data_IF_237335209158
#
_entry.id   IF_237335209158
#
_cell.length_a   1.000
_cell.length_b   1.000
_cell.length_c   1.000
_cell.angle_alpha   90.00
_cell.angle_beta   90.00
_cell.angle_gamma   90.00
#
_symmetry.space_group_name_H-M   'P 1'
#
loop_
_entity.id
_entity.type
_entity.pdbx_description
1 polymer ?
#
# COMPACT_ATOMS: atom_id res chain seq x y z
N UNK A 1 -2.49 -1.45 26.54
CA UNK A 1 -2.30 -2.75 25.46
C UNK A 1 -2.07 -1.97 23.75
N UNK A 2 -1.44 -2.69 22.86
CA UNK A 2 -1.47 -2.24 21.70
C UNK A 2 -2.33 -1.97 21.20
N UNK A 3 -2.78 -0.45 20.10
CA UNK A 3 -4.37 -0.40 19.63
C UNK A 3 -4.76 -0.76 18.38
N UNK A 4 -5.64 -1.45 18.60
CA UNK A 4 -5.75 -2.71 17.07
C UNK A 4 -6.28 -1.82 16.27
N UNK A 5 -6.07 -2.08 14.75
CA UNK A 5 -6.06 -1.12 13.76
C UNK A 5 -6.99 -2.34 12.53
N UNK A 6 -7.85 -1.69 12.39
CA UNK A 6 -9.28 -2.54 11.73
C UNK A 6 -9.00 -1.69 10.18
N UNK A 7 -8.78 -2.25 9.09
CA UNK A 7 -8.85 -1.36 7.57
C UNK A 7 -10.16 -2.62 7.24
N UNK A 8 -11.22 -1.28 6.76
CA UNK A 8 -12.49 -1.33 6.31
C UNK A 8 -12.37 -0.59 4.89
N UNK A 9 -12.77 -1.65 3.97
CA UNK A 9 -13.24 -0.63 2.46
C UNK A 9 -14.62 -0.58 2.78
N UNK A 10 -14.90 0.98 2.08
CA UNK A 10 -16.24 1.29 1.71
C UNK A 10 -16.32 1.51 0.50
N UNK A 11 -17.54 0.66 -0.20
CA UNK A 11 -18.28 1.23 -1.19
C UNK A 11 -19.09 2.25 -0.95
N UNK A 12 -19.00 2.94 -2.22
CA UNK A 12 -20.17 4.21 -2.36
C UNK A 12 -21.70 4.01 -1.75
N UNK A 13 -21.52 4.69 -0.23
CA UNK A 13 -23.07 4.68 0.55
C UNK A 13 -24.18 5.34 -0.48
N UNK A 14 -23.99 6.17 -1.23
CA UNK A 14 -25.49 6.60 -1.37
C UNK A 14 -26.21 5.97 -2.14
N UNK A 15 -26.45 4.80 -2.05
CA UNK A 15 -27.38 3.87 -3.13
C UNK A 15 -27.75 2.07 -2.62
N UNK A 16 -27.44 1.90 -1.25
CA UNK A 16 -27.72 0.44 -1.01
C UNK A 16 -28.61 0.43 0.21
N UNK A 17 -29.91 0.10 0.50
CA UNK A 17 -30.43 -0.01 1.44
C UNK A 17 -30.16 -1.43 2.10
N UNK A 18 -30.25 -1.71 1.75
CA UNK A 18 -29.56 -3.55 2.15
C UNK A 18 -28.02 -3.18 3.15
N UNK A 19 -28.86 -2.70 4.23
CA UNK A 19 -27.92 -3.09 5.76
C UNK A 19 -27.89 -4.19 5.79
N UNK A 20 -26.59 -4.26 6.30
CA UNK A 20 -25.81 -5.80 6.05
C UNK A 20 -24.97 -6.60 4.98
N UNK A 21 -24.65 -6.14 5.15
CA UNK A 21 -22.69 -6.34 4.56
C UNK A 21 -21.46 -5.95 5.83
N UNK A 22 -22.28 -6.61 6.62
CA UNK A 22 -21.05 -6.54 7.90
C UNK A 22 -20.24 -7.74 7.29
N UNK A 23 -18.61 -7.23 7.18
CA UNK A 23 -18.59 -8.58 6.55
C UNK A 23 -17.85 -9.77 8.06
N UNK A 24 -18.30 -10.55 7.63
CA UNK A 24 -18.23 -12.03 8.28
C UNK A 24 -17.03 -12.42 8.96
N UNK A 25 -16.07 -11.87 7.73
CA UNK A 25 -15.14 -12.25 7.67
C UNK A 25 -14.08 -11.41 8.06
N UNK A 26 -12.90 -12.28 9.36
CA UNK A 26 -11.89 -11.17 9.94
C UNK A 26 -10.82 -10.45 8.71
N UNK A 27 -11.34 -10.94 6.86
CA UNK A 27 -10.81 -10.35 6.08
C UNK A 27 -11.63 -9.98 5.39
N UNK A 28 -11.20 -8.92 4.84
CA UNK A 28 -11.66 -8.43 3.83
C UNK A 28 -10.81 -7.81 2.31
N UNK A 29 -10.85 -8.22 1.25
CA UNK A 29 -10.49 -7.88 0.07
C UNK A 29 -11.48 -7.23 -0.89
N UNK A 30 -10.97 -5.99 -1.38
CA UNK A 30 -11.03 -5.18 -2.52
C UNK A 30 -11.11 -5.49 -3.77
N UNK A 31 -11.66 -5.79 -4.76
CA UNK A 31 -11.54 -5.84 -5.69
C UNK A 31 -11.82 -4.91 -6.50
N UNK A 32 -10.75 -4.38 -7.68
CA UNK A 32 -10.95 -3.36 -8.39
C UNK A 32 -11.66 -3.46 -9.72
N UNK A 33 -12.27 -2.66 -10.08
CA UNK A 33 -12.79 -3.21 -11.55
C UNK A 33 -12.22 -1.99 -12.24
N UNK A 34 -11.59 -2.28 -13.19
CA UNK A 34 -11.67 -0.92 -14.60
C UNK A 34 -11.16 -1.52 -15.76
N UNK A 35 -11.76 -0.84 -16.65
CA UNK A 35 -11.72 -1.09 -18.00
C UNK A 35 -10.59 -1.94 -18.71
N UNK A 36 -8.94 -1.50 -17.78
CA UNK A 36 -8.06 -2.29 -18.68
C UNK A 36 -7.60 -2.98 -17.80
N UNK A 37 -8.32 -3.10 -16.14
CA UNK A 37 -7.73 -3.81 -15.11
C UNK A 37 -6.66 -3.67 -14.51
N UNK A 38 -6.13 -2.55 -14.50
CA UNK A 38 -5.41 -1.58 -13.79
C UNK A 38 -5.75 -1.16 -12.40
N UNK A 39 -5.31 -1.30 -11.11
CA UNK A 39 -5.59 -1.08 -10.11
C UNK A 39 -5.56 0.50 -10.00
N UNK A 40 -6.88 1.04 -9.31
CA UNK A 40 -6.25 2.68 -8.99
C UNK A 40 -5.25 2.86 -8.91
N UNK A 41 -4.43 3.92 -9.56
CA UNK A 41 -3.18 4.80 -9.49
C UNK A 41 -2.84 5.99 -7.98
N UNK A 42 -4.52 6.19 -7.21
CA UNK A 42 -4.53 7.00 -6.57
C UNK A 42 -5.44 6.12 -5.24
N UNK A 43 -5.01 5.17 -5.06
CA UNK A 43 -5.48 4.69 -3.28
C UNK A 43 -5.26 4.87 -2.57
N UNK A 44 -5.18 5.72 -1.78
CA UNK A 44 -5.19 6.45 -0.37
C UNK A 44 -5.94 5.69 0.73
N UNK A 45 -5.40 5.21 1.76
CA UNK A 45 -5.81 4.43 2.45
C UNK A 45 -6.29 5.38 3.74
N UNK A 46 -7.79 5.10 3.65
CA UNK A 46 -8.43 5.35 4.98
C UNK A 46 -8.42 4.97 6.18
N UNK A 47 -7.84 4.96 7.48
CA UNK A 47 -8.38 4.44 8.74
C UNK A 47 -9.34 5.39 9.38
N UNK A 48 -9.94 4.31 9.97
CA UNK A 48 -10.80 5.14 10.87
C UNK A 48 -10.70 4.67 12.54
N UNK A 49 -10.42 4.99 13.39
CA UNK A 49 -9.83 4.70 14.66
C UNK A 49 -11.44 4.54 15.25
N UNK A 50 -12.01 3.22 15.73
CA UNK A 50 -13.00 2.92 16.25
C UNK A 50 -13.20 3.57 18.25
N UNK A 51 -11.80 3.67 18.38
CA UNK A 51 -11.82 4.28 20.23
C UNK A 51 -10.84 5.51 19.90
N UNK A 52 -11.23 6.79 19.32
CA UNK A 52 -10.18 7.35 19.06
C UNK A 52 -9.73 8.11 20.41
N UNK A 53 -8.82 8.19 20.79
CA UNK A 53 -8.45 9.63 22.43
C UNK A 53 -9.19 10.77 22.19
N UNK A 54 -8.74 11.24 20.62
CA UNK A 54 -9.48 12.83 20.15
C UNK A 54 -10.84 12.12 19.00
N UNK A 55 -12.16 12.27 19.48
CA UNK A 55 -13.23 12.13 18.56
C UNK A 55 -13.06 13.25 17.16
N UNK A 56 -12.16 14.09 17.11
CA UNK A 56 -12.64 14.60 15.86
C UNK A 56 -11.13 13.86 14.58
N UNK A 57 -10.10 13.47 15.61
CA UNK A 57 -9.18 13.03 14.65
C UNK A 57 -9.55 11.27 14.31
N UNK A 58 -10.92 11.03 14.59
CA UNK A 58 -11.13 9.65 14.18
C UNK A 58 -10.77 8.85 12.58
N UNK A 59 -10.59 9.83 11.59
CA UNK A 59 -10.17 9.48 10.65
C UNK A 59 -9.04 9.89 10.23
N UNK A 60 -8.13 9.01 9.67
CA UNK A 60 -6.05 9.25 9.10
C UNK A 60 -6.24 8.77 7.75
N UNK A 61 -6.04 9.93 6.89
CA UNK A 61 -5.84 9.19 5.33
C UNK A 61 -4.41 9.19 5.15
N UNK A 62 -3.84 7.65 4.57
CA UNK A 62 -2.76 7.71 4.52
C UNK A 62 -2.48 7.57 2.63
N UNK A 63 -1.67 8.94 2.04
CA UNK A 63 -1.71 8.78 0.68
C UNK A 63 -1.35 7.93 -0.24
N UNK A 64 -1.93 7.41 -1.07
CA UNK A 64 -0.93 6.41 -2.13
C UNK A 64 0.33 6.34 -2.62
N UNK A 65 1.01 7.40 -2.28
CA UNK A 65 3.01 8.18 -2.39
C UNK A 65 3.69 8.14 -0.97
N UNK A 66 2.57 7.93 -0.10
CA UNK A 66 3.19 7.50 1.42
C UNK A 66 3.70 6.12 1.10
N UNK A 67 5.31 6.19 1.86
CA UNK A 67 6.17 4.90 2.54
C UNK A 67 5.15 4.02 3.12
N UNK A 68 4.01 4.62 4.01
CA UNK A 68 3.54 3.68 4.56
C UNK A 68 2.58 2.73 3.89
N UNK A 69 1.76 3.65 2.84
CA UNK A 69 0.96 2.79 1.85
C UNK A 69 0.94 1.40 1.08
N UNK A 70 1.92 0.86 0.92
CA UNK A 70 2.62 -0.49 0.38
C UNK A 70 2.38 -1.46 1.57
N UNK A 71 2.98 -1.56 2.44
CA UNK A 71 2.89 -1.85 3.71
C UNK A 71 1.76 -2.11 4.43
N UNK A 72 0.79 -1.22 4.16
CA UNK A 72 -0.38 -1.46 4.93
C UNK A 72 -1.11 -2.17 4.05
N UNK A 73 -1.38 -2.11 2.67
CA UNK A 73 -2.09 -3.36 1.93
C UNK A 73 -1.17 -4.41 1.55
N UNK A 74 -0.12 -4.32 1.48
CA UNK A 74 0.49 -5.90 1.10
C UNK A 74 1.54 -5.99 2.44
N UNK A 75 0.77 -6.69 3.60
CA UNK A 75 1.35 -6.95 4.76
C UNK A 75 2.61 -8.36 4.25
N UNK A 76 2.08 -9.30 3.56
CA UNK A 76 2.90 -10.13 3.27
C UNK A 76 4.39 -10.07 2.83
N UNK A 77 4.04 -8.77 1.87
CA UNK A 77 5.42 -8.40 1.02
C UNK A 77 6.35 -7.61 1.85
N UNK A 78 6.03 -6.98 3.26
CA UNK A 78 6.43 -6.09 3.82
C UNK A 78 6.86 -6.78 5.62
N UNK A 79 7.49 -8.05 5.58
CA UNK A 79 6.87 -8.77 6.85
C UNK A 79 7.79 -7.88 7.59
N UNK A 80 8.59 -7.35 7.65
CA UNK A 80 9.34 -6.79 8.88
C UNK A 80 9.01 -5.04 8.75
N UNK A 81 7.57 -4.59 8.36
CA UNK A 81 7.36 -3.17 8.51
C UNK A 81 8.27 -1.99 7.24
N UNK A 82 8.86 -2.79 6.31
CA UNK A 82 9.73 -1.61 5.73
C UNK A 82 8.83 -0.45 5.21
N UNK A 83 9.66 0.21 4.80
CA UNK A 83 9.07 1.12 3.78
C UNK A 83 8.70 0.95 2.57
N UNK A 84 7.39 1.22 1.86
CA UNK A 84 6.90 1.26 0.88
C UNK A 84 7.59 2.26 -0.38
N UNK A 85 7.15 2.07 -1.75
CA UNK A 85 7.42 3.19 -2.60
C UNK A 85 6.77 4.20 -2.34
N UNK A 86 7.47 5.74 -2.50
CA UNK A 86 7.27 7.24 -2.32
C UNK A 86 7.56 7.73 -3.55
N UNK A 87 6.98 9.05 -3.07
CA UNK A 87 7.27 10.55 -4.27
C UNK A 87 8.50 10.90 -4.55
N UNK A 88 9.50 10.36 -3.22
CA UNK A 88 10.89 10.80 -3.46
C UNK A 88 11.64 9.61 -3.83
N UNK A 89 11.72 8.65 -3.82
CA UNK A 89 12.36 7.80 -3.83
C UNK A 89 13.20 8.59 -4.88
N UNK A 90 14.25 8.33 -5.04
CA UNK A 90 15.49 8.56 -5.96
C UNK A 90 16.20 7.34 -6.59
N UNK A 91 16.46 7.69 -8.35
CA UNK A 91 17.35 6.55 -8.87
C UNK A 91 18.74 6.74 -8.53
N UNK A 92 19.01 5.84 -8.23
CA UNK A 92 21.14 5.60 -8.41
C UNK A 92 21.53 5.77 -9.24
N UNK A 93 22.96 6.12 -9.39
CA UNK A 93 24.10 6.11 -10.01
C UNK A 93 23.61 6.78 -11.53
N UNK A 94 24.28 6.23 -12.79
CA UNK A 94 24.03 6.73 -13.96
C UNK A 94 22.05 6.53 -14.65
N UNK A 95 21.19 5.91 -13.82
CA UNK A 95 19.98 6.08 -13.79
C UNK A 95 19.21 7.65 -13.45
N UNK A 96 20.32 8.35 -12.47
CA UNK A 96 19.77 9.33 -11.98
C UNK A 96 20.42 10.77 -12.86
N UNK A 97 19.45 11.30 -13.93
CA UNK A 97 19.78 12.59 -14.45
C UNK A 97 18.92 13.30 -14.85
N UNK A 98 19.09 14.33 -15.35
CA UNK A 98 18.00 15.69 -15.55
C UNK A 98 16.79 15.17 -16.47
N UNK A 99 16.96 13.98 -16.78
CA UNK A 99 15.26 13.86 -17.66
C UNK A 99 15.01 12.74 -16.83
N UNK A 100 15.37 11.90 -15.87
CA UNK A 100 14.85 11.36 -14.58
C UNK A 100 15.38 10.94 -13.84
N UNK A 101 14.85 11.66 -12.44
CA UNK A 101 15.69 11.22 -10.60
C UNK A 101 14.36 10.29 -10.06
N UNK A 102 13.74 10.59 -10.84
CA UNK A 102 12.50 9.83 -9.54
C UNK A 102 12.54 8.24 -10.38
N UNK A 103 12.39 7.07 -8.74
CA UNK A 103 11.98 5.74 -9.39
C UNK A 103 10.58 5.88 -9.54
N UNK A 104 9.61 5.21 -10.54
CA UNK A 104 8.80 4.66 -10.54
C UNK A 104 7.75 3.33 -9.74
N UNK A 105 6.80 3.42 -9.65
CA UNK A 105 6.34 2.14 -8.68
C UNK A 105 6.34 1.01 -9.28
N UNK A 106 6.62 0.77 -10.60
CA UNK A 106 7.05 -0.47 -11.53
C UNK A 106 8.99 -1.14 -10.84
N UNK A 107 9.41 0.09 -10.65
CA UNK A 107 11.08 -0.29 -10.57
C UNK A 107 11.17 -0.78 -9.92
N UNK A 108 10.47 0.39 -8.44
CA UNK A 108 10.33 -0.47 -7.47
C UNK A 108 9.96 -1.53 -6.84
N UNK A 109 8.92 -2.00 -7.36
CA UNK A 109 8.15 -3.31 -6.82
C UNK A 109 8.75 -4.14 -8.29
N UNK A 110 9.64 -4.54 -9.07
CA UNK A 110 10.30 -4.65 -9.73
C UNK A 110 11.71 -5.32 -9.18
N UNK A 111 12.75 -4.52 -8.50
CA UNK A 111 13.59 -4.48 -7.52
C UNK A 111 13.34 -5.25 -6.61
N UNK A 112 11.64 -5.06 -5.51
CA UNK A 112 11.69 -5.84 -4.46
C UNK A 112 11.51 -7.31 -4.51
N UNK A 113 10.84 -7.18 -5.82
CA UNK A 113 10.79 -9.27 -5.60
C UNK A 113 11.61 -9.72 -6.87
N UNK A 114 12.73 -8.85 -7.18
CA UNK A 114 13.49 -9.86 -8.01
C UNK A 114 14.45 -10.92 -7.27
N UNK A 115 14.47 -11.93 -8.41
CA UNK A 115 15.14 -13.69 -7.17
C UNK A 115 16.62 -12.94 -7.33
N UNK A 116 17.04 -13.08 -6.34
CA UNK A 116 18.74 -12.82 -5.96
C UNK A 116 19.62 -14.04 -6.37
N UNK A 117 20.02 -14.54 -7.15
CA UNK A 117 21.39 -15.87 -6.74
C UNK A 117 21.94 -15.16 -6.21
N UNK A 118 22.24 -15.51 -4.90
CA UNK A 118 23.85 -15.78 -4.21
C UNK A 118 24.70 -16.47 -4.86
N UNK A 119 25.54 -15.72 -5.95
CA UNK A 119 26.69 -16.97 -6.61
C UNK A 119 27.98 -16.90 -5.41
N UNK A 120 28.05 -17.90 -5.21
CA UNK A 120 29.51 -17.80 -4.33
C UNK A 120 30.55 -17.44 -5.20
N UNK A 121 31.23 -16.63 -5.76
CA UNK A 121 31.97 -16.70 -6.97
C UNK A 121 33.54 -17.48 -5.88
N UNK A 122 33.31 -18.61 -5.64
CA UNK A 122 34.24 -19.36 -5.52
C UNK A 122 34.62 -20.04 -6.89
N UNK A 123 35.59 -19.16 -7.83
CA UNK A 123 36.23 -19.84 -8.83
C UNK A 123 37.18 -21.21 -8.76
N UNK A 124 36.34 -22.26 -9.50
CA UNK A 124 37.39 -22.91 -9.58
C UNK A 124 38.60 -22.51 -10.69
#
# INVERSE_FOLDING_TARGET
GPRSVSIHFVTDAARDQRRYQRPTANEVAAVFVSDDGRPPRDLNLVIFDKNPVDPQHRMQTIPAGSCHADPMLYPLFFPHGESGWHFNVMQEGNRNNQVRSRNTIREFVCYRMAIRYAGNNDTD
#
